data_IF_804586920519
#
_entry.id   IF_804586920519
#
_cell.length_a   1.000
_cell.length_b   1.000
_cell.length_c   1.000
_cell.angle_alpha   90.00
_cell.angle_beta   90.00
_cell.angle_gamma   90.00
#
_symmetry.space_group_name_H-M   'P 1'
#
loop_
_entity.id
_entity.type
_entity.pdbx_description
1 polymer ?
#
# COMPACT_ATOMS: atom_id res chain seq x y z
N UNK A 1 19.59 15.53 9.69
CA UNK A 1 18.91 14.94 11.07
C UNK A 1 17.54 14.13 10.89
N UNK A 2 17.71 12.97 11.08
CA UNK A 2 16.30 11.95 11.09
C UNK A 2 15.34 12.20 12.35
N UNK A 3 14.79 13.87 11.85
CA UNK A 3 13.62 14.38 13.07
C UNK A 3 12.56 13.93 12.46
N UNK A 4 11.09 13.49 12.48
CA UNK A 4 9.80 13.46 12.32
C UNK A 4 9.32 12.56 10.94
N UNK A 5 9.82 11.18 10.78
CA UNK A 5 8.79 10.51 10.61
C UNK A 5 7.91 9.69 11.35
N UNK A 6 6.97 9.90 12.53
CA UNK A 6 6.43 9.45 13.85
C UNK A 6 6.06 8.12 13.77
N UNK A 7 5.81 7.97 12.34
CA UNK A 7 5.70 6.38 11.61
C UNK A 7 5.70 6.48 10.16
N UNK A 8 6.49 5.34 9.67
CA UNK A 8 6.66 5.15 8.22
C UNK A 8 6.16 3.63 8.29
N UNK A 9 4.90 3.68 7.70
CA UNK A 9 4.40 2.30 7.42
C UNK A 9 4.18 1.90 6.37
N UNK A 10 4.83 0.57 5.91
CA UNK A 10 4.65 -0.36 5.13
C UNK A 10 3.56 -1.08 4.91
N UNK A 11 2.96 -0.93 3.48
CA UNK A 11 1.50 -1.68 3.63
C UNK A 11 1.32 -2.37 2.30
N UNK A 12 0.33 -3.22 2.19
CA UNK A 12 -0.27 -3.84 1.21
C UNK A 12 -1.73 -3.42 1.17
N UNK A 13 -2.52 -2.94 0.11
CA UNK A 13 -3.88 -3.07 -0.39
C UNK A 13 -4.73 -3.30 -1.12
N UNK A 14 -5.57 -4.17 -0.52
CA UNK A 14 -6.72 -4.85 -1.63
C UNK A 14 -7.66 -4.00 -1.53
N UNK A 15 -7.67 -3.62 -2.94
CA UNK A 15 -8.67 -2.63 -3.50
C UNK A 15 -10.11 -2.91 -4.10
N UNK A 16 -10.16 -4.58 -3.75
CA UNK A 16 -11.22 -4.82 -3.93
C UNK A 16 -12.88 -5.39 -2.62
N UNK A 17 -11.63 -6.09 -1.73
CA UNK A 17 -12.00 -6.17 -0.18
C UNK A 17 -12.01 -5.20 0.46
N UNK A 18 -11.22 -3.84 0.17
CA UNK A 18 -11.51 -2.64 1.33
C UNK A 18 -10.81 -2.84 2.23
N UNK A 19 -9.62 -3.38 2.42
CA UNK A 19 -8.45 -3.66 3.49
C UNK A 19 -7.32 -3.74 3.23
N UNK A 20 -6.06 -3.48 4.08
CA UNK A 20 -4.62 -3.63 4.21
C UNK A 20 -4.05 -4.48 4.78
N UNK A 21 -3.30 -4.75 4.96
CA UNK A 21 -2.24 -5.29 6.00
C UNK A 21 -0.82 -4.11 6.09
N UNK A 22 -0.50 -3.58 7.42
CA UNK A 22 0.22 -2.87 7.19
C UNK A 22 1.30 -3.21 8.26
N UNK A 23 2.40 -2.30 8.70
CA UNK A 23 3.70 -2.73 9.90
C UNK A 23 4.24 -3.64 9.51
N UNK A 24 4.64 -4.51 8.17
CA UNK A 24 5.89 -5.20 7.51
C UNK A 24 6.71 -4.42 7.56
N UNK A 25 7.93 -5.81 7.65
CA UNK A 25 9.09 -4.98 7.19
C UNK A 25 9.30 -4.70 5.30
N UNK A 26 8.82 -5.08 5.19
CA UNK A 26 8.66 -5.35 3.53
C UNK A 26 7.07 -5.01 2.90
N UNK A 27 6.69 -4.32 1.92
CA UNK A 27 5.17 -4.97 1.57
C UNK A 27 5.17 -5.86 1.28
N UNK A 28 5.75 -7.10 0.84
CA UNK A 28 5.81 -8.33 0.23
C UNK A 28 5.27 -9.34 1.83
N UNK A 29 5.88 -8.95 2.77
CA UNK A 29 5.20 -9.66 4.05
C UNK A 29 3.60 -9.11 4.16
N UNK A 30 3.33 -7.60 3.67
CA UNK A 30 1.66 -7.40 3.93
C UNK A 30 0.84 -7.83 2.54
N UNK A 31 1.48 -8.25 1.64
CA UNK A 31 0.92 -8.83 0.47
C UNK A 31 0.63 -9.97 0.73
N UNK A 32 1.56 -10.86 1.47
CA UNK A 32 1.17 -12.63 1.63
C UNK A 32 0.02 -12.46 2.80
N UNK A 33 0.45 -11.49 4.03
CA UNK A 33 -1.01 -11.72 4.66
C UNK A 33 -2.15 -11.43 4.13
N UNK A 34 -2.43 -10.74 3.05
CA UNK A 34 -3.81 -10.76 2.60
C UNK A 34 -3.89 -11.66 1.20
N UNK A 35 -3.17 -12.47 0.99
CA UNK A 35 -3.30 -13.54 0.22
C UNK A 35 -3.61 -14.70 0.99
N UNK A 36 -2.86 -14.79 1.97
CA UNK A 36 -3.07 -16.34 2.95
C UNK A 36 -4.51 -15.59 3.73
N UNK A 37 -4.85 -14.42 3.63
CA UNK A 37 -6.72 -14.15 4.14
C UNK A 37 -7.69 -14.13 2.84
N UNK A 38 -7.16 -14.66 1.91
CA UNK A 38 -7.98 -14.58 0.45
C UNK A 38 -8.26 -13.89 -0.28
N UNK A 39 -7.50 -12.75 -0.64
CA UNK A 39 -7.36 -11.75 -1.23
C UNK A 39 -6.59 -12.20 -2.91
N UNK A 40 -6.90 -11.28 -4.22
CA UNK A 40 -6.38 -11.90 -5.25
C UNK A 40 -5.09 -11.31 -5.68
N UNK A 41 -4.05 -11.45 -6.09
CA UNK A 41 -2.98 -11.02 -6.70
C UNK A 41 -3.63 -9.89 -7.33
N UNK A 42 -3.98 -10.05 -8.08
CA UNK A 42 -4.53 -8.76 -9.10
C UNK A 42 -5.29 -7.43 -8.16
N UNK A 43 -5.99 -7.38 -7.29
CA UNK A 43 -6.50 -6.35 -6.37
C UNK A 43 -5.65 -6.00 -5.49
N UNK A 44 -4.31 -6.53 -4.91
CA UNK A 44 -3.33 -5.99 -4.64
C UNK A 44 -1.94 -5.35 -4.32
N UNK A 45 -2.11 -3.58 -3.67
CA UNK A 45 -1.39 -2.72 -4.44
C UNK A 45 -0.22 -2.69 -3.22
N UNK A 46 0.81 -2.36 -3.85
CA UNK A 46 1.94 -2.11 -2.44
C UNK A 46 1.82 -0.48 -2.15
N UNK A 47 1.56 0.07 -0.74
CA UNK A 47 1.87 1.50 -0.89
C UNK A 47 2.62 2.00 0.54
N UNK A 48 3.35 3.59 0.95
CA UNK A 48 3.53 3.30 2.49
C UNK A 48 2.99 4.37 2.74
N UNK A 49 3.18 4.50 4.08
CA UNK A 49 1.96 5.42 4.50
C UNK A 49 2.81 6.18 5.84
N UNK A 50 2.74 7.81 5.79
CA UNK A 50 3.67 8.43 7.03
C UNK A 50 2.37 8.84 7.86
N UNK A 51 2.13 8.70 8.99
CA UNK A 51 1.53 8.79 10.10
C UNK A 51 1.45 10.20 10.03
N UNK A 52 2.38 11.34 10.73
CA UNK A 52 2.44 12.30 10.86
C UNK A 52 2.21 13.34 9.57
N UNK A 53 2.38 13.12 8.23
CA UNK A 53 1.85 13.93 7.24
C UNK A 53 1.08 13.52 6.42
N UNK A 54 0.37 12.22 6.62
CA UNK A 54 -0.55 11.39 5.95
C UNK A 54 -0.57 11.34 4.28
N UNK A 55 1.13 11.23 4.40
CA UNK A 55 1.47 11.28 2.92
C UNK A 55 1.36 9.60 2.21
N UNK A 56 0.99 9.22 1.18
CA UNK A 56 1.17 8.11 0.81
C UNK A 56 1.89 8.11 -0.38
N UNK A 57 3.18 7.15 -0.37
CA UNK A 57 4.06 6.76 -1.04
C UNK A 57 4.09 5.45 -2.22
N UNK A 58 3.76 5.32 -3.27
CA UNK A 58 3.07 4.05 -4.60
C UNK A 58 4.27 3.35 -4.73
N UNK A 59 5.54 3.85 -4.14
CA UNK A 59 6.54 2.55 -4.47
C UNK A 59 6.74 1.64 -3.71
N UNK A 60 6.85 0.41 -4.83
CA UNK A 60 6.94 -1.40 -4.04
C UNK A 60 7.35 -1.90 -5.08
N UNK A 61 8.08 -3.06 -4.83
CA UNK A 61 8.24 -4.12 -5.61
C UNK A 61 7.22 -5.02 -5.96
N UNK A 62 6.16 -4.86 -5.30
CA UNK A 62 5.05 -5.75 -5.22
C UNK A 62 3.91 -5.35 -6.76
N UNK A 63 4.13 -3.96 -6.94
CA UNK A 63 3.40 -3.48 -7.95
C UNK A 63 4.16 -3.43 -9.37
N UNK A 64 5.46 -4.32 -9.14
CA UNK A 64 6.48 -4.48 -10.47
C UNK A 64 5.29 -5.91 -11.11
N UNK A 65 4.25 -5.64 -11.95
CA UNK A 65 3.97 -6.57 -12.47
C UNK A 65 3.67 -6.43 -13.82
N UNK A 66 4.39 -6.89 -15.20
CA UNK A 66 4.36 -6.54 -16.50
C UNK A 66 2.85 -7.04 -17.23
N UNK A 67 2.33 -7.63 -16.96
CA UNK A 67 0.92 -7.52 -17.31
C UNK A 67 0.18 -6.72 -17.19
N UNK A 68 0.41 -5.94 -15.87
CA UNK A 68 -0.69 -4.82 -15.59
C UNK A 68 -0.10 -3.52 -14.65
N UNK A 69 1.01 -3.53 -14.51
CA UNK A 69 1.60 -2.43 -14.10
C UNK A 69 3.44 -2.40 -14.11
N UNK A 70 3.85 -1.84 -15.22
CA UNK A 70 5.17 -1.80 -15.85
C UNK A 70 6.48 -1.49 -14.74
N UNK A 71 5.94 -1.01 -13.63
CA UNK A 71 7.23 0.08 -12.75
C UNK A 71 6.66 -0.51 -10.85
N UNK A 72 7.93 -0.27 -10.60
CA UNK A 72 7.53 -0.16 -8.66
C UNK A 72 6.47 0.79 -8.43
N UNK A 73 6.35 2.00 -9.50
CA UNK A 73 5.28 2.98 -8.84
C UNK A 73 3.73 2.34 -9.58
N UNK A 74 2.70 2.63 -8.76
CA UNK A 74 1.62 2.60 -9.41
C UNK A 74 1.32 3.59 -10.33
N UNK A 75 1.21 3.27 -11.92
CA UNK A 75 1.05 4.04 -13.08
C UNK A 75 -0.49 4.32 -13.02
N UNK A 76 -1.42 3.74 -12.97
CA UNK A 76 -2.86 4.12 -13.02
C UNK A 76 -3.26 4.95 -12.04
N UNK A 77 -3.62 6.34 -12.79
CA UNK A 77 -4.25 7.17 -11.75
C UNK A 77 -5.12 7.06 -10.08
N UNK A 78 -6.56 6.05 -11.07
CA UNK A 78 -7.30 5.48 -10.55
C UNK A 78 -7.09 4.68 -9.21
N UNK A 79 -6.19 4.01 -9.79
CA UNK A 79 -5.39 2.93 -9.01
C UNK A 79 -5.34 3.91 -7.67
N UNK A 80 -4.34 4.74 -7.68
CA UNK A 80 -3.41 5.62 -6.63
C UNK A 80 -4.64 6.12 -6.01
N UNK A 81 -5.82 6.29 -6.15
CA UNK A 81 -7.10 7.25 -6.03
C UNK A 81 -7.33 6.36 -4.94
N UNK A 82 -7.85 5.00 -5.23
CA UNK A 82 -8.56 3.87 -4.59
C UNK A 82 -7.44 3.70 -3.49
N UNK A 83 -6.05 3.53 -3.62
CA UNK A 83 -5.13 3.15 -2.70
C UNK A 83 -5.07 4.47 -1.73
N UNK A 84 -5.17 5.52 -2.37
CA UNK A 84 -4.82 6.39 -1.18
C UNK A 84 -6.31 6.71 0.06
N UNK A 85 -7.23 6.39 -0.77
CA UNK A 85 -9.33 6.77 -0.20
C UNK A 85 -9.05 5.50 1.00
N UNK A 86 -8.34 4.24 0.37
CA UNK A 86 -8.44 3.28 1.66
C UNK A 86 -7.63 3.58 2.68
N UNK A 87 -6.58 3.79 2.56
CA UNK A 87 -5.11 3.89 3.45
C UNK A 87 -6.13 5.34 4.50
N UNK A 88 -6.27 6.30 4.22
CA UNK A 88 -6.91 7.66 4.33
C UNK A 88 -8.14 7.24 5.30
N UNK A 89 -8.79 6.35 4.97
CA UNK A 89 -10.08 5.73 5.69
C UNK A 89 -10.07 4.78 7.07
N UNK A 90 -8.49 3.76 6.47
CA UNK A 90 -8.39 3.00 7.44
C UNK A 90 -7.11 3.20 8.86
N UNK A 91 -6.51 4.22 8.03
CA UNK A 91 -5.19 5.07 8.77
C UNK A 91 -5.41 6.69 9.36
N UNK A 92 -5.89 7.11 8.66
CA UNK A 92 -5.85 8.52 8.78
C UNK A 92 -6.64 8.79 10.18
N UNK A 93 -5.96 9.88 10.68
CA UNK A 93 -5.94 10.42 12.18
C UNK A 93 -5.13 9.80 13.12
N UNK A 94 -4.36 8.72 12.83
CA UNK A 94 -3.45 8.26 13.70
C UNK A 94 -1.77 8.80 13.09
#
# INVERSE_FOLDING_TARGET
>A
MLQAHRFYIKTAVDLRRHVLAGGGEMHSDCETVLLESGSQQIDIWGASWIGSSQEVFYESMVNLRPHQNCSMQILDPKVRERVQSIIHHLLGGI
#
